data_IF_081273611564
#
_entry.id   IF_081273611564
#
_cell.length_a   1.000
_cell.length_b   1.000
_cell.length_c   1.000
_cell.angle_alpha   90.00
_cell.angle_beta   90.00
_cell.angle_gamma   90.00
#
_symmetry.space_group_name_H-M   'P 1'
#
loop_
_entity.id
_entity.type
_entity.pdbx_description
1 polymer ?
#
# COMPACT_ATOMS: atom_id res chain seq x y z
N UNK A 1 7.91 20.92 29.74
CA UNK A 1 8.11 19.77 29.30
C UNK A 1 9.04 19.73 28.67
N UNK A 2 10.69 19.53 28.48
CA UNK A 2 11.37 19.15 27.29
C UNK A 2 11.58 17.90 26.60
N UNK A 3 10.67 18.22 25.18
CA UNK A 3 10.60 17.08 24.67
C UNK A 3 11.75 16.45 23.98
N UNK A 4 12.11 15.26 24.61
CA UNK A 4 13.33 14.63 24.55
C UNK A 4 13.67 14.75 22.63
N UNK A 5 15.36 14.98 22.87
CA UNK A 5 16.04 14.85 21.38
C UNK A 5 15.20 13.05 20.78
N UNK A 6 15.24 12.06 21.25
CA UNK A 6 14.93 11.01 20.58
C UNK A 6 13.52 11.26 19.73
N UNK A 7 12.11 12.27 20.63
CA UNK A 7 11.09 11.95 20.10
C UNK A 7 10.97 12.75 18.74
N UNK A 8 11.44 14.15 18.56
CA UNK A 8 11.84 14.91 17.59
C UNK A 8 12.73 14.00 16.44
N UNK A 9 13.88 13.57 16.59
CA UNK A 9 14.54 12.15 15.84
C UNK A 9 13.39 11.48 15.27
N UNK A 10 12.86 10.73 15.72
CA UNK A 10 11.68 9.86 15.30
C UNK A 10 10.47 10.43 14.85
N UNK A 11 9.75 12.03 15.09
CA UNK A 11 8.81 12.86 14.39
C UNK A 11 9.55 13.41 12.96
N UNK A 12 10.34 13.41 12.74
CA UNK A 12 11.15 13.26 11.68
C UNK A 12 11.78 12.65 10.62
N UNK A 13 11.86 11.33 10.98
CA UNK A 13 11.81 10.10 10.72
C UNK A 13 10.85 9.99 10.03
N UNK A 14 9.52 9.95 10.42
CA UNK A 14 8.52 9.20 10.30
C UNK A 14 7.49 10.35 9.25
N UNK A 15 7.68 11.33 9.13
CA UNK A 15 7.58 12.58 8.26
C UNK A 15 8.33 12.51 7.25
N UNK A 16 9.58 12.36 7.00
CA UNK A 16 10.52 12.37 5.92
C UNK A 16 9.43 12.35 4.76
N UNK A 17 9.88 12.93 3.29
CA UNK A 17 8.89 12.42 2.25
C UNK A 17 9.50 11.35 1.63
N UNK A 18 9.78 10.19 1.12
CA UNK A 18 9.78 9.25 0.59
C UNK A 18 9.28 9.02 -0.36
N UNK A 19 10.14 8.39 -1.82
CA UNK A 19 9.67 8.31 -3.19
C UNK A 19 8.67 6.84 -3.00
N UNK A 20 7.26 6.85 -3.26
CA UNK A 20 6.95 5.80 -3.26
C UNK A 20 6.11 5.23 -4.84
N UNK A 21 6.04 4.55 -5.50
CA UNK A 21 5.27 3.72 -6.50
C UNK A 21 3.82 2.88 -6.13
N UNK A 22 2.80 3.35 -6.73
CA UNK A 22 1.80 2.28 -6.70
C UNK A 22 1.91 1.71 -7.87
N UNK A 23 1.64 0.25 -7.31
CA UNK A 23 1.48 -0.66 -8.30
C UNK A 23 0.02 -0.57 -8.88
N UNK A 24 -0.13 -0.57 -10.65
CA UNK A 24 -1.23 -0.47 -11.08
C UNK A 24 -1.69 -1.84 -11.05
N UNK A 25 -3.01 -1.62 -10.78
CA UNK A 25 -3.90 -3.41 -10.34
C UNK A 25 -3.93 -3.74 -11.75
N UNK A 26 -4.47 -5.52 -11.68
CA UNK A 26 -3.93 -5.91 -13.06
C UNK A 26 -5.10 -6.13 -13.97
N UNK A 27 -6.50 -5.48 -13.08
CA UNK A 27 -7.78 -5.33 -13.57
C UNK A 27 -8.06 -3.59 -14.24
N UNK A 28 -6.87 -3.01 -14.30
CA UNK A 28 -7.11 -1.56 -14.18
C UNK A 28 -6.12 -1.09 -15.93
N UNK A 29 -6.51 -0.71 -16.96
CA UNK A 29 -5.82 -0.46 -17.94
C UNK A 29 -4.97 0.52 -18.13
N UNK A 30 -3.43 0.02 -18.68
CA UNK A 30 -2.53 0.93 -18.92
C UNK A 30 -2.79 2.19 -19.31
N UNK A 31 -2.10 3.85 -18.77
CA UNK A 31 -2.95 4.62 -18.65
C UNK A 31 -4.44 5.59 -17.99
N UNK A 32 -4.98 4.25 -17.81
CA UNK A 32 -6.01 4.94 -16.42
C UNK A 32 -5.38 5.43 -15.02
N UNK A 33 -6.61 5.87 -14.76
CA UNK A 33 -6.47 6.67 -13.31
C UNK A 33 -7.58 6.20 -12.87
N UNK A 34 -7.91 5.80 -11.09
CA UNK A 34 -8.51 5.61 -10.54
C UNK A 34 -9.12 6.91 -9.41
N UNK A 35 -10.21 7.50 -9.54
CA UNK A 35 -11.00 7.95 -8.88
C UNK A 35 -10.74 7.42 -7.42
N UNK A 36 -11.12 8.44 -6.21
CA UNK A 36 -11.93 7.70 -5.23
C UNK A 36 -12.37 8.48 -4.00
N UNK A 37 -13.53 8.81 -4.01
CA UNK A 37 -13.90 9.68 -3.37
C UNK A 37 -13.98 9.26 -1.70
N UNK A 38 -12.91 10.39 -0.78
CA UNK A 38 -12.66 10.20 0.58
C UNK A 38 -13.04 11.47 1.47
N UNK A 39 -14.17 11.36 2.47
CA UNK A 39 -14.91 12.84 3.08
C UNK A 39 -14.79 13.29 2.03
N UNK A 40 -15.74 13.09 0.76
CA UNK A 40 -16.05 14.36 -0.23
C UNK A 40 -15.78 15.04 -0.76
N UNK A 41 -14.35 14.76 -0.98
CA UNK A 41 -13.22 15.12 -1.58
C UNK A 41 -12.69 13.75 -2.80
N UNK A 42 -12.60 14.35 -3.86
CA UNK A 42 -12.23 13.05 -5.31
C UNK A 42 -10.97 13.47 -5.10
N UNK A 43 -10.19 11.70 -5.18
CA UNK A 43 -8.95 12.13 -5.52
C UNK A 43 -8.41 11.01 -6.95
N UNK A 44 -7.71 10.98 -7.60
CA UNK A 44 -7.12 10.60 -8.29
C UNK A 44 -6.04 10.25 -8.65
N UNK A 45 -6.04 8.80 -8.26
CA UNK A 45 -4.71 7.83 -8.05
C UNK A 45 -4.00 7.54 -10.14
N UNK A 46 -2.75 8.20 -9.77
CA UNK A 46 -1.86 7.82 -11.11
C UNK A 46 -1.17 6.34 -10.76
N UNK A 47 -1.17 5.40 -11.45
CA UNK A 47 -0.47 4.11 -11.18
C UNK A 47 0.53 4.02 -11.82
N UNK A 48 1.69 3.52 -11.61
CA UNK A 48 3.24 3.30 -11.72
C UNK A 48 4.00 4.59 -12.04
N UNK A 49 3.62 5.77 -11.24
CA UNK A 49 4.13 7.26 -11.01
C UNK A 49 4.71 7.41 -9.46
N UNK A 50 5.74 7.60 -9.82
CA UNK A 50 6.75 7.65 -8.42
C UNK A 50 6.46 9.15 -7.84
N UNK A 51 5.70 9.16 -6.41
CA UNK A 51 5.30 10.18 -5.95
C UNK A 51 5.59 10.47 -4.71
N UNK A 52 6.08 11.54 -4.48
CA UNK A 52 6.95 11.77 -2.44
C UNK A 52 5.26 11.92 -1.04
N UNK A 53 5.80 10.68 -0.43
CA UNK A 53 4.72 10.42 0.14
C UNK A 53 5.92 10.34 1.47
N UNK A 54 4.84 10.91 2.84
CA UNK A 54 5.87 10.87 3.96
C UNK A 54 6.35 9.05 4.52
N UNK A 55 6.98 9.18 5.55
CA UNK A 55 7.28 7.63 5.68
C UNK A 55 6.98 6.85 5.99
N UNK A 56 6.05 7.71 7.36
CA UNK A 56 4.64 6.48 7.79
C UNK A 56 3.86 5.89 6.78
N UNK A 57 3.42 6.83 6.08
CA UNK A 57 2.48 6.65 4.55
C UNK A 57 3.06 5.43 3.61
N UNK A 58 4.04 5.39 3.55
CA UNK A 58 5.20 4.47 2.86
C UNK A 58 4.88 3.34 3.39
N UNK A 59 5.16 3.28 4.97
CA UNK A 59 5.48 2.12 5.78
C UNK A 59 3.89 1.50 5.98
N UNK A 60 2.84 1.78 6.17
CA UNK A 60 1.62 1.49 5.95
C UNK A 60 1.13 0.84 4.42
N UNK A 61 1.73 1.28 3.42
CA UNK A 61 1.17 0.85 1.86
C UNK A 61 2.15 -0.18 1.91
N UNK A 62 4.00 -0.56 1.95
CA UNK A 62 4.24 -1.85 2.13
C UNK A 62 3.73 -3.01 2.65
N UNK A 63 3.25 -2.63 4.30
CA UNK A 63 2.81 -3.48 4.66
C UNK A 63 1.21 -4.27 4.30
N UNK A 64 0.24 -3.29 3.59
CA UNK A 64 -0.50 -3.50 2.91
C UNK A 64 -0.56 -4.40 1.83
N UNK A 65 0.19 -4.38 1.08
CA UNK A 65 0.84 -4.87 -0.13
C UNK A 65 1.53 -6.15 0.23
N UNK A 66 1.98 -6.25 1.47
CA UNK A 66 2.60 -7.88 2.17
C UNK A 66 1.55 -8.60 2.39
N UNK A 67 0.42 -8.12 3.17
CA UNK A 67 -0.63 -8.34 3.76
C UNK A 67 -1.29 -8.93 2.32
N UNK A 68 -1.84 -8.15 1.16
CA UNK A 68 -2.12 -8.72 0.79
C UNK A 68 -1.71 -9.94 -0.07
N UNK A 69 -0.33 -9.99 -0.54
CA UNK A 69 0.33 -11.02 -1.03
C UNK A 69 0.49 -12.19 0.08
N UNK A 70 0.53 -12.14 0.89
CA UNK A 70 0.03 -13.35 2.06
C UNK A 70 -1.35 -13.76 1.75
N UNK A 71 -2.62 -12.93 1.54
CA UNK A 71 -3.79 -13.04 1.68
C UNK A 71 -3.69 -14.24 0.63
N UNK A 72 -3.40 -13.42 -0.69
CA UNK A 72 -3.50 -14.19 -2.48
C UNK A 72 -2.63 -15.37 -2.08
N UNK A 73 -1.82 -15.65 -1.53
CA UNK A 73 -1.01 -17.33 -1.65
C UNK A 73 -2.09 -18.01 -0.75
N UNK A 74 -2.23 -17.30 0.49
CA UNK A 74 -3.82 -18.56 1.21
C UNK A 74 -4.66 -18.86 0.48
N UNK A 75 -5.55 -17.88 -0.49
CA UNK A 75 -6.37 -18.04 -0.98
C UNK A 75 -5.93 -19.30 -2.41
N UNK A 76 -4.67 -19.45 -3.03
CA UNK A 76 -4.39 -20.15 -3.60
C UNK A 76 -3.93 -21.84 -3.22
N UNK A 77 -3.39 -22.07 -1.99
CA UNK A 77 -3.48 -22.96 -1.57
C UNK A 77 -4.64 -23.68 -0.98
N UNK A 78 -5.66 -23.30 -0.81
CA UNK A 78 -6.76 -23.40 -0.29
C UNK A 78 -7.59 -23.76 -2.29
N UNK A 79 -7.63 -23.12 -2.73
CA UNK A 79 -7.96 -23.76 -4.43
C UNK A 79 -6.97 -24.81 -4.37
N UNK A 80 -5.76 -24.89 -4.67
CA UNK A 80 -5.32 -26.24 -4.78
C UNK A 80 -5.54 -27.30 -4.12
N UNK A 81 -6.06 -27.23 -2.81
CA UNK A 81 -6.16 -28.05 -1.47
C UNK A 81 -7.65 -28.66 -1.96
N UNK A 82 -8.66 -27.96 -2.61
CA UNK A 82 -9.89 -28.26 -2.97
C UNK A 82 -10.02 -29.08 -4.50
N UNK A 83 -9.14 -28.86 -4.85
CA UNK A 83 -8.85 -29.31 -6.47
C UNK A 83 -8.45 -30.76 -6.14
N UNK A 84 -7.61 -30.88 -5.13
CA UNK A 84 -6.62 -32.30 -4.93
C UNK A 84 -7.89 -33.14 -3.67
N UNK A 85 -8.62 -32.75 -3.38
CA UNK A 85 -9.55 -33.24 -2.39
C UNK A 85 -10.96 -33.73 -3.02
N UNK A 86 -10.97 -34.73 -4.22
CA UNK A 86 -11.43 -35.79 -4.27
C UNK A 86 -11.06 -36.53 -4.84
N UNK A 87 -11.04 -37.67 -3.77
CA UNK A 87 -11.47 -39.32 -4.03
C UNK A 87 -11.28 -40.07 -2.84
#
# INVERSE_FOLDING_TARGET
>A
MKKNNAEKALEQYYNERVEKVFPRPADVPFGETRTVCHNGVNYQIQYDVPVMVPRKVALIIEESLKNQMELDKKLAGYEQSEFLGEY
#
